data_IF_242012439685
#
_entry.id   IF_242012439685
#
_cell.length_a   1.000
_cell.length_b   1.000
_cell.length_c   1.000
_cell.angle_alpha   90.00
_cell.angle_beta   90.00
_cell.angle_gamma   90.00
#
_symmetry.space_group_name_H-M   'P 1'
#
loop_
_entity.id
_entity.type
_entity.pdbx_description
1 polymer ?
#
# COMPACT_ATOMS: atom_id res chain seq x y z
N UNK A 1 29.79 -35.17 0.16
CA UNK A 1 29.69 -34.21 -1.21
C UNK A 1 28.44 -34.84 -1.67
N UNK A 2 27.38 -34.18 -1.48
CA UNK A 2 25.90 -35.04 -1.61
C UNK A 2 25.18 -34.07 -2.27
N UNK A 3 24.95 -34.76 -3.92
CA UNK A 3 24.64 -34.50 -5.19
C UNK A 3 23.52 -34.10 -4.96
N UNK A 4 23.16 -32.33 -5.13
CA UNK A 4 22.03 -31.39 -5.13
C UNK A 4 21.49 -31.67 -6.54
N UNK A 5 21.57 -32.55 -7.44
CA UNK A 5 20.44 -32.02 -8.91
C UNK A 5 18.66 -32.06 -8.08
N UNK A 6 18.44 -31.73 -7.42
CA UNK A 6 16.91 -31.32 -7.46
C UNK A 6 16.56 -30.64 -8.68
N UNK A 7 16.29 -31.70 -9.77
CA UNK A 7 15.51 -31.64 -10.93
C UNK A 7 14.69 -30.47 -10.62
N UNK A 8 14.59 -28.89 -11.38
CA UNK A 8 13.62 -27.94 -11.37
C UNK A 8 12.36 -28.88 -12.49
N UNK A 9 11.52 -29.41 -10.94
CA UNK A 9 10.17 -29.35 -11.99
C UNK A 9 9.41 -28.02 -11.86
N UNK A 10 8.57 -27.77 -12.46
CA UNK A 10 8.32 -26.76 -12.92
C UNK A 10 7.22 -26.23 -11.48
N UNK A 11 7.51 -25.86 -10.45
CA UNK A 11 7.05 -25.38 -9.56
C UNK A 11 5.53 -24.60 -10.12
N UNK A 12 4.18 -25.35 -9.16
CA UNK A 12 3.19 -25.05 -8.86
C UNK A 12 2.89 -23.71 -8.64
N UNK A 13 2.56 -22.46 -9.75
CA UNK A 13 2.26 -21.23 -8.94
C UNK A 13 1.68 -21.17 -7.31
N UNK A 14 1.95 -20.52 -6.47
CA UNK A 14 0.94 -20.11 -5.64
C UNK A 14 -0.27 -20.13 -5.55
N UNK A 15 -1.32 -21.35 -5.25
CA UNK A 15 -2.67 -21.08 -5.38
C UNK A 15 -3.38 -21.92 -4.09
N UNK A 16 -4.47 -21.11 -3.63
CA UNK A 16 -5.46 -22.14 -2.67
C UNK A 16 -7.15 -22.02 -3.42
N UNK A 17 -7.03 -23.06 -4.37
CA UNK A 17 -8.70 -22.81 -4.87
C UNK A 17 -9.57 -23.42 -4.03
N UNK A 18 -9.11 -24.09 -3.06
CA UNK A 18 -10.37 -24.53 -1.77
C UNK A 18 -10.58 -22.98 -0.88
N UNK A 19 -9.64 -22.44 -0.70
CA UNK A 19 -10.06 -20.62 -0.66
C UNK A 19 -10.88 -20.24 -1.20
N UNK A 20 -10.70 -20.11 -2.68
CA UNK A 20 -11.32 -19.21 -3.78
C UNK A 20 -12.72 -19.43 -3.95
N UNK A 21 -12.87 -20.88 -3.51
CA UNK A 21 -14.40 -21.54 -3.81
C UNK A 21 -15.14 -21.30 -2.55
N UNK A 22 -14.46 -21.49 -1.47
CA UNK A 22 -15.24 -20.88 0.17
C UNK A 22 -15.23 -19.49 -0.22
N UNK A 23 -14.62 -18.52 -0.30
CA UNK A 23 -14.84 -17.12 -0.84
C UNK A 23 -16.56 -17.14 -1.27
N UNK A 24 -15.74 -17.72 -2.84
CA UNK A 24 -17.28 -17.26 -3.76
C UNK A 24 -18.76 -17.89 -3.41
N UNK A 25 -18.23 -18.89 -2.62
CA UNK A 25 -19.89 -19.96 -2.01
C UNK A 25 -19.88 -18.49 -0.85
N UNK A 26 -19.28 -18.24 0.18
CA UNK A 26 -19.56 -17.38 1.44
C UNK A 26 -20.34 -16.13 0.26
N UNK A 27 -19.99 -15.65 -0.16
CA UNK A 27 -21.10 -14.57 -0.97
C UNK A 27 -22.06 -15.07 -1.34
N UNK A 28 -22.00 -15.70 -2.15
CA UNK A 28 -23.57 -16.23 -2.76
C UNK A 28 -24.31 -16.89 -1.20
N UNK A 29 -23.74 -17.19 -0.15
CA UNK A 29 -24.60 -17.38 1.10
C UNK A 29 -25.02 -16.26 1.52
N UNK A 30 -24.62 -15.11 1.74
CA UNK A 30 -24.51 -14.01 2.45
C UNK A 30 -23.56 -13.15 1.73
N UNK A 31 -24.87 -11.90 1.07
CA UNK A 31 -23.87 -10.64 0.41
C UNK A 31 -22.87 -9.61 0.51
N UNK A 32 -23.49 -9.96 2.12
CA UNK A 32 -22.75 -9.06 2.98
C UNK A 32 -21.21 -8.50 3.06
N UNK A 33 -20.63 -9.88 3.43
CA UNK A 33 -19.29 -10.00 3.02
C UNK A 33 -18.38 -9.74 2.03
N UNK A 34 -19.52 -9.82 0.72
CA UNK A 34 -18.92 -9.14 -0.38
C UNK A 34 -17.84 -7.68 -0.07
N UNK A 35 -18.74 -6.84 0.58
CA UNK A 35 -18.30 -5.54 0.83
C UNK A 35 -16.69 -5.38 1.25
N UNK A 36 -16.21 -6.15 2.86
CA UNK A 36 -15.11 -6.87 3.45
C UNK A 36 -14.16 -7.61 2.13
N UNK A 37 -14.65 -8.51 1.44
CA UNK A 37 -13.67 -9.11 0.73
C UNK A 37 -13.13 -8.65 -0.53
N UNK A 38 -14.13 -7.53 -0.51
CA UNK A 38 -13.81 -6.67 -1.78
C UNK A 38 -12.26 -5.70 -1.78
N UNK A 39 -12.42 -5.34 -0.40
CA UNK A 39 -11.15 -4.62 0.23
C UNK A 39 -9.69 -5.00 0.45
N UNK A 40 -10.19 -6.52 0.56
CA UNK A 40 -9.03 -7.48 0.92
C UNK A 40 -8.10 -7.79 -0.34
N UNK A 41 -9.21 -8.36 -1.68
CA UNK A 41 -8.55 -9.36 -2.53
C UNK A 41 -10.03 -8.56 -4.03
N UNK A 42 -8.89 -9.04 -4.75
CA UNK A 42 -9.72 -8.68 -6.74
C UNK A 42 -9.96 -9.44 -7.46
N UNK A 43 -10.29 -9.32 -8.33
CA UNK A 43 -10.43 -10.37 -9.43
C UNK A 43 -9.42 -11.09 -10.10
N UNK A 44 -8.26 -9.83 -10.20
CA UNK A 44 -7.03 -10.85 -10.87
C UNK A 44 -6.22 -11.72 -9.91
N UNK A 45 -6.87 -11.39 -8.52
CA UNK A 45 -5.51 -12.51 -7.32
C UNK A 45 -6.45 -13.50 -7.42
N UNK A 46 -7.48 -14.09 -8.25
CA UNK A 46 -7.57 -15.49 -8.36
C UNK A 46 -6.42 -16.15 -9.42
N UNK A 47 -6.47 -17.40 -8.76
CA UNK A 47 -5.36 -18.20 -9.50
C UNK A 47 -6.30 -18.53 -10.70
N UNK A 48 -7.36 -19.44 -10.39
CA UNK A 48 -8.08 -19.65 -11.58
C UNK A 48 -9.15 -18.70 -12.03
N UNK A 49 -9.34 -18.24 -13.53
CA UNK A 49 -9.80 -17.75 -14.37
C UNK A 49 -11.10 -17.00 -14.31
N UNK A 50 -11.54 -18.17 -14.23
CA UNK A 50 -13.05 -18.71 -13.76
C UNK A 50 -13.80 -17.98 -12.48
N UNK A 51 -12.81 -18.66 -11.58
CA UNK A 51 -12.99 -18.19 -10.25
C UNK A 51 -13.14 -16.70 -10.38
N UNK A 52 -12.05 -15.78 -10.47
CA UNK A 52 -11.67 -14.31 -11.13
C UNK A 52 -12.85 -13.58 -11.76
N UNK A 53 -13.31 -14.19 -12.58
CA UNK A 53 -14.72 -13.89 -13.67
C UNK A 53 -16.05 -13.47 -12.79
N UNK A 54 -16.27 -14.80 -12.57
CA UNK A 54 -17.34 -14.90 -11.05
C UNK A 54 -17.35 -13.64 -9.86
N UNK A 55 -16.32 -13.37 -9.47
CA UNK A 55 -16.21 -12.39 -8.33
C UNK A 55 -16.13 -11.12 -9.35
N UNK A 56 -15.51 -10.82 -9.89
CA UNK A 56 -16.13 -9.46 -11.27
C UNK A 56 -17.60 -9.64 -11.43
N UNK A 57 -18.17 -10.33 -11.62
CA UNK A 57 -19.79 -10.80 -11.71
C UNK A 57 -20.30 -10.07 -10.41
N UNK A 58 -20.20 -10.81 -9.16
CA UNK A 58 -20.58 -10.02 -7.89
C UNK A 58 -20.11 -8.74 -7.80
N UNK A 59 -18.69 -8.30 -8.36
CA UNK A 59 -18.55 -6.80 -7.63
C UNK A 59 -19.73 -6.30 -8.70
N UNK A 60 -19.62 -6.20 -9.98
CA UNK A 60 -20.25 -5.61 -10.62
C UNK A 60 -22.07 -5.72 -10.52
N UNK A 61 -22.61 -6.65 -9.66
CA UNK A 61 -23.84 -6.62 -9.09
C UNK A 61 -24.01 -5.80 -8.21
N UNK A 62 -22.53 -5.66 -7.31
CA UNK A 62 -22.38 -5.15 -5.95
C UNK A 62 -23.03 -3.22 -6.54
N UNK A 63 -21.70 -2.92 -7.14
CA UNK A 63 -21.76 -1.66 -7.75
C UNK A 63 -22.63 -0.96 -8.46
N UNK A 64 -23.72 -1.89 -8.60
CA UNK A 64 -24.90 -1.18 -9.34
C UNK A 64 -25.97 -1.23 -8.25
N UNK A 65 -25.87 -1.79 -6.48
CA UNK A 65 -26.78 -1.75 -6.10
C UNK A 65 -27.98 -3.08 -6.17
N UNK A 66 -27.32 -4.06 -6.76
CA UNK A 66 -28.24 -5.39 -7.37
C UNK A 66 -27.68 -6.48 -5.70
N UNK A 67 -28.82 -7.11 -5.65
CA UNK A 67 -28.36 -7.84 -4.77
C UNK A 67 -27.82 -9.27 -5.45
N UNK A 68 -26.38 -9.98 -4.65
CA UNK A 68 -25.73 -10.68 -4.91
C UNK A 68 -26.07 -12.31 -5.26
N UNK A 69 -27.17 -12.66 -5.54
CA UNK A 69 -27.25 -14.33 -5.08
C UNK A 69 -27.20 -14.86 -6.69
N UNK A 70 -27.23 -16.40 -6.40
CA UNK A 70 -27.21 -17.19 -7.05
C UNK A 70 -28.17 -16.73 -8.93
N UNK A 71 -29.40 -16.30 -8.89
CA UNK A 71 -30.04 -16.25 -9.76
C UNK A 71 -29.76 -14.61 -10.44
N UNK A 72 -29.19 -13.63 -9.85
CA UNK A 72 -28.76 -12.78 -10.01
C UNK A 72 -27.11 -12.56 -10.79
N UNK A 73 -26.53 -13.75 -10.40
CA UNK A 73 -25.34 -13.51 -11.02
C UNK A 73 -25.11 -14.46 -11.79
N UNK A 74 -26.22 -15.30 -12.03
CA UNK A 74 -26.24 -16.33 -13.59
C UNK A 74 -26.37 -15.46 -14.52
N UNK A 75 -28.12 -14.18 -14.47
CA UNK A 75 -28.40 -13.64 -15.59
C UNK A 75 -26.59 -12.25 -15.88
N UNK A 76 -26.15 -12.40 -14.64
CA UNK A 76 -24.97 -11.06 -15.68
C UNK A 76 -24.00 -11.47 -15.58
N UNK A 77 -23.82 -12.70 -16.04
CA UNK A 77 -22.61 -13.84 -16.32
C UNK A 77 -23.31 -13.83 -17.72
N UNK A 78 -24.64 -14.05 -17.85
CA UNK A 78 -25.15 -14.78 -19.24
C UNK A 78 -25.50 -13.31 -19.90
N UNK A 79 -25.33 -11.97 -19.31
CA UNK A 79 -25.44 -11.05 -20.29
C UNK A 79 -24.34 -10.85 -20.59
N UNK A 80 -22.89 -11.09 -20.15
CA UNK A 80 -21.91 -10.61 -20.82
C UNK A 80 -20.82 -12.13 -21.62
N UNK A 81 -21.62 -12.73 -22.01
CA UNK A 81 -21.23 -14.25 -22.59
C UNK A 81 -20.23 -14.87 -21.39
N UNK A 82 -20.27 -14.63 -19.96
CA UNK A 82 -18.65 -14.99 -19.29
C UNK A 82 -19.75 -16.53 -18.89
N UNK A 83 -20.86 -17.39 -18.31
CA UNK A 83 -21.58 -17.87 -17.89
C UNK A 83 -21.11 -19.54 -18.37
N UNK A 84 -20.86 -19.97 -19.77
CA UNK A 84 -20.61 -21.27 -20.34
C UNK A 84 -18.80 -21.21 -19.66
N UNK A 85 -18.62 -20.20 -19.67
CA UNK A 85 -16.81 -20.38 -19.40
C UNK A 85 -16.74 -20.27 -17.88
N UNK A 86 -17.39 -19.91 -16.95
CA UNK A 86 -17.37 -20.18 -16.12
C UNK A 86 -17.86 -21.65 -15.01
N UNK A 87 -18.32 -22.45 -16.59
CA UNK A 87 -19.05 -23.33 -15.84
C UNK A 87 -20.39 -23.88 -15.92
N UNK A 88 -21.36 -22.62 -16.16
CA UNK A 88 -22.63 -22.63 -16.50
C UNK A 88 -23.42 -22.41 -14.77
N UNK A 89 -24.47 -22.58 -14.58
CA UNK A 89 -25.38 -22.22 -13.70
C UNK A 89 -25.05 -23.64 -12.74
N UNK A 90 -24.73 -24.75 -13.16
CA UNK A 90 -24.46 -25.91 -12.37
C UNK A 90 -23.25 -25.82 -11.16
N UNK A 91 -22.27 -25.15 -11.62
CA UNK A 91 -21.16 -24.66 -10.87
C UNK A 91 -21.37 -23.75 -10.18
N UNK A 92 -22.27 -22.44 -9.99
CA UNK A 92 -22.35 -21.52 -9.14
C UNK A 92 -23.12 -22.40 -8.35
N UNK A 93 -24.52 -23.01 -8.30
CA UNK A 93 -24.72 -24.24 -7.26
C UNK A 93 -23.92 -25.09 -6.58
N UNK A 94 -23.17 -25.60 -7.21
CA UNK A 94 -22.10 -25.79 -6.39
C UNK A 94 -20.78 -25.19 -5.47
N UNK A 95 -20.80 -23.92 -5.47
CA UNK A 95 -19.99 -23.30 -5.22
C UNK A 95 -20.98 -22.83 -3.78
N UNK A 96 -22.39 -22.47 -4.16
CA UNK A 96 -22.99 -22.47 -2.90
C UNK A 96 -23.29 -23.70 -1.98
N UNK A 97 -23.10 -24.63 -2.03
CA UNK A 97 -23.21 -25.97 -1.56
C UNK A 97 -21.51 -26.18 -1.01
N UNK A 98 -19.94 -25.40 -1.05
CA UNK A 98 -19.00 -25.55 -0.95
C UNK A 98 -18.37 -25.51 0.48
N UNK A 99 -19.23 -24.44 1.13
CA UNK A 99 -19.09 -23.59 2.35
C UNK A 99 -20.87 -24.00 3.23
N UNK A 100 -20.68 -24.40 4.51
CA UNK A 100 -21.77 -24.06 5.36
C UNK A 100 -22.11 -22.79 6.21
N UNK A 101 -21.02 -21.69 5.50
CA UNK A 101 -21.06 -20.02 6.64
C UNK A 101 -20.71 -19.21 5.89
N UNK A 102 -20.78 -18.38 6.12
CA UNK A 102 -20.57 -16.30 5.04
C UNK A 102 -19.38 -16.39 6.30
N UNK A 103 -19.11 -17.09 7.53
CA UNK A 103 -18.36 -16.23 8.67
C UNK A 103 -16.91 -15.91 8.60
N UNK A 104 -16.65 -16.88 7.46
CA UNK A 104 -15.05 -17.07 7.18
C UNK A 104 -14.65 -15.95 6.24
N UNK A 105 -15.10 -15.91 5.40
CA UNK A 105 -14.98 -14.72 3.96
C UNK A 105 -13.97 -14.06 3.98
N UNK A 106 -13.38 -13.04 4.78
CA UNK A 106 -12.63 -12.15 5.04
C UNK A 106 -11.13 -13.25 5.26
N UNK A 107 -11.04 -14.51 6.18
CA UNK A 107 -10.05 -14.94 5.72
C UNK A 107 -9.60 -15.98 4.50
N UNK A 108 -10.71 -16.50 4.02
CA UNK A 108 -10.48 -16.87 2.81
C UNK A 108 -9.54 -15.92 1.79
N UNK A 109 -10.25 -14.56 1.52
CA UNK A 109 -9.79 -13.60 0.99
C UNK A 109 -8.28 -13.00 1.07
N UNK A 110 -8.23 -13.20 2.46
CA UNK A 110 -6.74 -12.53 3.13
C UNK A 110 -5.88 -14.07 2.34
N UNK A 111 -6.27 -15.32 2.20
CA UNK A 111 -5.40 -16.49 1.68
C UNK A 111 -5.18 -16.05 0.36
N UNK A 112 -6.18 -16.03 -0.45
CA UNK A 112 -6.23 -15.38 -2.11
C UNK A 112 -5.23 -14.43 -2.38
N UNK A 113 -5.22 -13.02 -1.83
CA UNK A 113 -4.64 -12.59 -1.64
C UNK A 113 -3.32 -12.30 -1.36
N UNK A 114 -2.79 -13.23 -0.51
CA UNK A 114 -1.10 -13.33 -0.24
C UNK A 114 -0.93 -14.31 -1.35
N UNK A 115 -1.38 -15.60 -1.87
CA UNK A 115 -1.03 -16.15 -2.96
C UNK A 115 -0.85 -15.39 -4.46
N UNK A 116 -1.98 -14.44 -4.23
CA UNK A 116 -1.55 -13.66 -5.29
C UNK A 116 -0.10 -12.87 -5.39
N UNK A 117 0.25 -11.89 -4.18
CA UNK A 117 1.48 -10.99 -3.43
C UNK A 117 2.57 -11.96 -4.40
N UNK A 118 2.62 -13.63 -3.80
CA UNK A 118 3.68 -14.37 -4.22
C UNK A 118 3.74 -14.73 -5.58
N UNK A 119 2.93 -14.82 -6.49
CA UNK A 119 2.65 -15.25 -7.50
C UNK A 119 3.22 -13.89 -8.39
N UNK A 120 2.84 -12.37 -8.14
CA UNK A 120 3.10 -11.20 -9.03
C UNK A 120 4.82 -10.92 -8.53
N UNK A 121 5.02 -11.40 -7.14
CA UNK A 121 6.52 -11.64 -6.71
C UNK A 121 7.25 -12.52 -7.93
N UNK A 122 6.96 -13.57 -8.09
CA UNK A 122 7.27 -14.50 -8.78
C UNK A 122 7.69 -14.19 -10.33
N UNK A 123 6.72 -13.37 -10.89
CA UNK A 123 6.40 -13.04 -12.24
C UNK A 123 7.68 -11.34 -12.22
N UNK A 124 7.36 -10.64 -11.37
CA UNK A 124 8.15 -9.61 -11.26
C UNK A 124 10.08 -10.18 -11.20
N UNK A 125 10.32 -11.26 -10.69
CA UNK A 125 11.67 -11.68 -10.82
C UNK A 125 11.74 -12.03 -11.55
N UNK A 126 10.81 -12.95 -12.77
CA UNK A 126 11.34 -13.29 -14.02
C UNK A 126 11.25 -12.45 -14.76
N UNK A 127 10.82 -11.03 -14.77
CA UNK A 127 10.70 -9.44 -15.62
C UNK A 127 12.32 -9.33 -15.47
N UNK A 128 12.54 -9.09 -13.86
CA UNK A 128 13.78 -8.32 -13.72
C UNK A 128 15.06 -9.17 -14.25
N UNK A 129 15.28 -11.06 -13.85
CA UNK A 129 15.45 -11.30 -14.81
C UNK A 129 16.00 -11.57 -16.41
N UNK A 130 15.00 -11.17 -16.95
CA UNK A 130 15.11 -11.00 -18.39
C UNK A 130 15.55 -9.54 -18.55
N UNK A 131 15.18 -8.72 -18.02
CA UNK A 131 16.35 -7.08 -17.91
C UNK A 131 17.26 -7.52 -18.19
N UNK A 132 18.20 -8.03 -16.89
CA UNK A 132 19.56 -8.60 -16.91
C UNK A 132 20.28 -8.93 -18.29
N UNK A 133 19.33 -9.47 -19.08
CA UNK A 133 19.93 -10.18 -20.11
C UNK A 133 19.95 -9.11 -21.56
N UNK A 134 19.33 -7.57 -21.10
CA UNK A 134 19.31 -6.46 -22.01
C UNK A 134 20.15 -5.86 -22.53
N UNK A 135 21.36 -6.42 -23.47
CA UNK A 135 22.46 -5.91 -23.59
C UNK A 135 22.32 -3.98 -24.56
N UNK A 136 21.27 -3.63 -24.64
CA UNK A 136 21.20 -2.73 -25.42
C UNK A 136 20.40 -1.52 -24.46
N UNK A 137 20.24 -1.92 -22.79
CA UNK A 137 19.99 -0.57 -21.64
C UNK A 137 20.77 -0.59 -21.30
N UNK A 138 21.42 1.07 -20.68
CA UNK A 138 22.40 1.23 -19.53
C UNK A 138 22.14 0.52 -18.65
N UNK A 139 23.14 0.62 -17.68
CA UNK A 139 23.30 -0.58 -16.43
C UNK A 139 21.60 0.71 -15.59
N UNK A 140 22.07 1.85 -15.84
CA UNK A 140 21.26 3.23 -15.05
C UNK A 140 19.62 2.87 -14.48
N UNK A 141 19.49 2.45 -16.63
CA UNK A 141 18.03 2.55 -16.75
C UNK A 141 17.76 0.58 -16.41
N UNK A 142 18.52 0.25 -16.08
CA UNK A 142 17.89 -1.43 -15.92
C UNK A 142 18.02 -1.39 -14.26
N UNK A 143 18.74 -1.09 -13.72
CA UNK A 143 18.50 -0.42 -12.26
C UNK A 143 16.60 -0.27 -11.76
N UNK A 144 16.76 1.17 -12.77
CA UNK A 144 15.10 2.14 -12.22
C UNK A 144 14.27 1.30 -12.73
N UNK A 145 14.03 0.37 -13.65
CA UNK A 145 13.34 -0.15 -14.00
C UNK A 145 12.86 -1.69 -13.19
N UNK A 146 14.12 -2.29 -13.00
CA UNK A 146 14.02 -3.37 -11.76
C UNK A 146 13.30 -2.88 -10.40
N UNK A 147 13.86 -1.33 -9.70
CA UNK A 147 12.83 -1.11 -9.30
C UNK A 147 12.25 -0.77 -8.83
N UNK A 148 11.43 -0.34 -10.12
CA UNK A 148 9.67 -0.35 -10.73
C UNK A 148 8.88 -1.00 -10.57
N UNK A 149 9.44 -2.60 -10.84
CA UNK A 149 8.64 -3.71 -11.23
C UNK A 149 8.78 -4.21 -9.79
N UNK A 150 9.50 -3.88 -9.34
CA UNK A 150 9.69 -4.20 -8.00
C UNK A 150 8.56 -3.48 -7.06
N UNK A 151 8.52 -2.06 -6.75
CA UNK A 151 7.75 -0.90 -6.27
C UNK A 151 6.05 -1.68 -6.36
N UNK A 152 6.16 -2.19 -8.29
CA UNK A 152 4.49 -1.70 -8.51
C UNK A 152 4.13 -3.44 -7.97
N UNK A 153 4.61 -4.03 -7.40
CA UNK A 153 4.69 -5.47 -6.34
C UNK A 153 3.65 -4.93 -4.94
N UNK A 154 4.58 -4.05 -4.49
CA UNK A 154 4.22 -3.49 -2.82
C UNK A 154 3.50 -2.31 -3.01
N UNK A 155 3.19 -1.35 -4.03
CA UNK A 155 2.11 -0.30 -4.37
C UNK A 155 0.84 -1.25 -4.11
N UNK A 156 0.61 -2.35 -4.86
CA UNK A 156 -0.93 -2.56 -5.54
C UNK A 156 -1.47 -3.47 -3.55
N UNK A 157 -0.69 -3.73 -2.83
CA UNK A 157 -0.50 -4.24 -1.85
C UNK A 157 -0.88 -3.06 -0.38
N UNK A 158 -0.31 -2.18 -0.88
CA UNK A 158 -0.80 -1.36 -0.06
C UNK A 158 -2.13 -0.44 0.37
N UNK A 159 -2.88 -0.81 0.19
CA UNK A 159 -4.19 0.28 0.16
C UNK A 159 -4.11 0.55 1.42
N UNK A 160 -4.58 1.83 1.32
CA UNK A 160 -4.53 2.89 2.67
C UNK A 160 -5.87 2.21 3.23
N UNK A 161 -5.47 1.62 4.69
CA UNK A 161 -6.88 1.63 5.22
C UNK A 161 -8.18 2.93 5.63
N UNK A 162 -9.49 2.57 5.25
CA UNK A 162 -9.86 3.70 5.62
C UNK A 162 -10.06 3.33 6.83
N UNK A 163 -9.65 4.42 7.93
CA UNK A 163 -9.77 4.61 9.08
C UNK A 163 -11.23 4.97 9.69
N UNK A 164 -11.86 4.27 10.57
CA UNK A 164 -12.99 4.70 10.78
C UNK A 164 -13.16 6.01 11.38
N UNK A 165 -13.69 7.04 11.61
CA UNK A 165 -14.12 8.35 11.97
C UNK A 165 -14.04 8.11 13.23
N UNK A 166 -15.07 7.25 13.84
CA UNK A 166 -14.45 6.64 15.29
C UNK A 166 -13.67 6.52 15.77
N UNK A 167 -12.45 5.94 15.53
CA UNK A 167 -11.07 5.72 15.90
C UNK A 167 -10.30 6.93 15.71
N UNK A 168 -10.11 7.68 15.13
CA UNK A 168 -9.76 9.21 14.47
C UNK A 168 -10.30 9.83 15.93
N UNK A 169 -11.63 10.11 15.57
CA UNK A 169 -12.27 10.74 16.93
C UNK A 169 -11.61 10.93 18.49
N UNK A 170 -11.62 9.08 18.80
CA UNK A 170 -10.71 8.72 20.21
C UNK A 170 -9.22 9.69 20.46
N UNK A 171 -8.71 9.28 19.29
CA UNK A 171 -7.28 9.84 19.34
C UNK A 171 -7.24 11.27 19.02
N UNK A 172 -8.13 12.13 18.28
CA UNK A 172 -8.42 13.16 18.75
C UNK A 172 -8.55 13.66 19.78
N UNK A 173 -9.79 13.04 20.11
CA UNK A 173 -10.01 13.12 22.09
C UNK A 173 -8.71 13.68 23.11
N UNK A 174 -7.63 12.38 22.96
CA UNK A 174 -6.78 11.86 23.87
C UNK A 174 -5.92 13.31 23.36
N UNK A 175 -5.54 13.56 22.35
CA UNK A 175 -4.73 14.72 21.92
C UNK A 175 -4.62 15.97 22.15
N UNK A 176 -5.98 16.30 22.48
CA UNK A 176 -7.07 17.72 22.81
C UNK A 176 -6.62 17.56 24.72
N UNK A 177 -6.90 16.65 24.77
CA UNK A 177 -6.75 16.43 26.20
C UNK A 177 -5.09 16.83 26.83
N UNK A 178 -4.31 16.08 26.12
CA UNK A 178 -2.81 16.41 26.37
C UNK A 178 -2.43 17.90 26.20
N UNK A 179 -2.82 18.39 25.00
CA UNK A 179 -2.72 20.03 24.98
C UNK A 179 -3.65 20.78 25.91
N UNK A 180 -4.53 20.28 26.71
CA UNK A 180 -5.56 21.42 27.54
C UNK A 180 -4.44 21.57 28.90
N UNK A 181 -3.95 20.12 29.11
CA UNK A 181 -2.63 19.60 30.09
C UNK A 181 -1.65 20.57 30.00
N UNK A 182 -1.35 20.85 28.90
CA UNK A 182 0.15 21.25 28.95
C UNK A 182 0.08 23.09 28.31
N UNK A 183 -0.70 23.50 28.62
CA UNK A 183 -0.57 25.55 28.34
C UNK A 183 0.57 25.78 28.51
N UNK A 184 0.94 26.13 27.40
CA UNK A 184 2.14 26.73 27.17
C UNK A 184 3.15 26.23 26.58
N UNK A 185 3.35 25.05 26.68
CA UNK A 185 4.54 24.14 25.68
C UNK A 185 3.90 24.17 24.04
N UNK A 186 4.81 24.14 23.39
CA UNK A 186 5.19 24.63 21.90
C UNK A 186 4.43 22.92 21.20
N UNK A 187 3.70 23.09 19.82
CA UNK A 187 2.83 21.95 19.60
C UNK A 187 3.22 21.45 18.71
N UNK A 188 4.44 21.99 18.08
CA UNK A 188 5.56 20.98 17.15
C UNK A 188 6.84 21.05 17.59
N UNK A 189 8.19 20.67 16.37
CA UNK A 189 9.19 20.91 17.06
C UNK A 189 9.73 22.12 16.77
N UNK A 190 10.69 22.68 17.60
CA UNK A 190 11.17 23.67 17.71
C UNK A 190 12.16 24.19 16.81
N UNK A 191 11.35 25.29 16.41
CA UNK A 191 13.07 26.12 15.10
C UNK A 191 14.39 26.26 15.69
N UNK A 192 13.99 26.29 17.08
CA UNK A 192 15.07 27.35 17.83
C UNK A 192 15.62 29.01 17.64
N UNK A 193 14.25 29.60 17.12
CA UNK A 193 13.57 31.10 16.70
C UNK A 193 12.80 31.29 17.18
N UNK A 194 13.11 31.78 18.10
CA UNK A 194 11.86 32.25 19.53
C UNK A 194 10.37 32.84 18.76
N UNK A 195 10.75 33.88 18.23
CA UNK A 195 9.71 34.76 17.08
C UNK A 195 8.91 33.65 16.07
N UNK A 196 10.03 32.72 15.50
CA UNK A 196 9.30 32.12 14.33
C UNK A 196 8.37 31.19 15.40
N UNK A 197 8.95 30.53 16.57
CA UNK A 197 8.14 29.45 17.20
C UNK A 197 6.88 29.97 18.05
N UNK A 198 7.07 30.84 18.67
CA UNK A 198 5.96 31.70 18.76
C UNK A 198 4.71 31.82 17.96
N UNK A 199 4.80 32.37 16.17
CA UNK A 199 4.12 32.70 15.70
C UNK A 199 3.79 31.34 14.58
N UNK A 200 4.55 30.35 14.26
CA UNK A 200 3.80 28.69 14.41
C UNK A 200 3.57 28.32 15.37
N UNK A 201 3.78 28.10 16.47
CA UNK A 201 3.61 27.14 17.62
C UNK A 201 4.56 25.88 16.98
N UNK A 202 5.52 25.99 16.50
CA UNK A 202 6.70 25.18 16.28
C UNK A 202 6.60 24.39 14.64
N UNK A 203 7.05 23.59 13.94
CA UNK A 203 7.03 22.87 13.14
C UNK A 203 5.83 21.99 13.40
N UNK A 204 4.95 21.51 12.80
CA UNK A 204 3.83 20.62 13.04
C UNK A 204 3.96 19.06 12.61
N UNK A 205 3.43 18.32 12.84
CA UNK A 205 3.37 17.14 11.96
C UNK A 205 2.81 16.67 10.79
N UNK A 206 3.43 16.54 9.76
CA UNK A 206 2.37 16.18 8.15
C UNK A 206 2.57 17.70 7.24
N UNK A 207 2.98 18.68 8.22
CA UNK A 207 2.78 19.93 7.08
C UNK A 207 4.03 20.03 5.81
N UNK A 208 4.11 20.72 4.73
CA UNK A 208 4.19 21.39 4.01
C UNK A 208 4.68 22.64 4.03
N UNK A 209 6.22 22.92 4.45
CA UNK A 209 6.29 23.92 4.67
C UNK A 209 7.56 24.83 3.92
N UNK A 210 7.47 25.69 2.62
CA UNK A 210 7.85 26.80 1.88
C UNK A 210 8.43 27.55 2.04
N UNK A 211 9.69 27.78 2.22
CA UNK A 211 10.46 29.18 2.24
C UNK A 211 11.13 28.91 0.79
N UNK A 212 10.73 30.23 0.47
CA UNK A 212 11.42 31.07 -1.11
C UNK A 212 12.06 32.29 -0.39
N UNK A 213 12.79 32.76 -1.15
CA UNK A 213 14.03 34.16 -1.47
C UNK A 213 14.68 34.44 -2.56
N UNK A 214 15.09 36.03 -2.81
CA UNK A 214 15.91 36.16 -3.77
C UNK A 214 17.34 35.08 -3.64
N UNK A 215 17.86 35.22 -4.78
CA UNK A 215 19.71 34.43 -4.84
C UNK A 215 20.20 35.50 -3.84
N UNK A 216 20.56 35.01 -2.94
CA UNK A 216 22.04 35.32 -2.14
C UNK A 216 21.11 35.88 -0.72
N UNK A 217 20.14 35.92 -0.78
CA UNK A 217 19.55 35.89 0.62
C UNK A 217 19.61 35.22 1.79
N UNK A 218 20.15 34.20 1.91
CA UNK A 218 20.33 33.28 2.97
C UNK A 218 19.60 32.26 3.47
N UNK A 219 18.85 32.04 2.14
CA UNK A 219 17.42 30.68 2.00
C UNK A 219 18.18 29.33 3.24
N UNK A 220 19.09 28.76 2.12
CA UNK A 220 20.22 27.90 2.57
C UNK A 220 20.62 28.02 3.94
N UNK A 221 21.23 28.90 4.51
CA UNK A 221 21.43 29.05 6.18
C UNK A 221 20.76 29.18 6.71
N UNK A 222 19.54 29.58 6.53
CA UNK A 222 18.70 29.72 7.35
C UNK A 222 18.02 28.21 7.44
N UNK A 223 17.74 27.59 6.30
CA UNK A 223 17.17 26.18 6.20
C UNK A 223 18.25 25.19 6.94
N UNK A 224 19.43 25.37 6.89
CA UNK A 224 20.91 24.95 8.10
C UNK A 224 20.45 24.81 8.87
N UNK A 225 20.54 26.25 9.10
CA UNK A 225 20.65 26.23 10.71
C UNK A 225 19.13 25.61 11.54
N UNK A 226 17.67 25.87 10.65
CA UNK A 226 17.32 24.89 11.04
C UNK A 226 17.27 23.73 11.72
N UNK A 227 17.63 22.89 10.58
CA UNK A 227 17.98 21.60 10.76
C UNK A 227 19.13 21.27 11.73
N UNK A 228 20.19 22.32 11.96
CA UNK A 228 21.40 21.99 13.18
C UNK A 228 20.64 21.94 14.21
N UNK A 229 19.51 22.91 14.32
CA UNK A 229 18.98 23.32 15.85
C UNK A 229 17.91 22.62 16.51
N UNK A 230 17.42 21.70 15.29
CA UNK A 230 16.38 20.61 15.62
C UNK A 230 17.37 19.75 15.97
N UNK A 231 18.30 19.53 15.22
CA UNK A 231 19.18 18.20 15.97
C UNK A 231 19.75 18.17 17.12
N UNK A 232 19.94 19.28 17.58
CA UNK A 232 20.81 19.47 18.48
C UNK A 232 19.84 19.97 19.97
N UNK A 233 18.86 20.58 19.57
CA UNK A 233 17.76 21.37 20.95
C UNK A 233 17.31 20.21 21.30
N UNK A 234 16.46 19.93 20.05
CA UNK A 234 14.88 18.89 20.23
C UNK A 234 15.59 17.57 20.13
N UNK A 235 17.12 17.08 19.58
CA UNK A 235 17.60 15.73 19.76
C UNK A 235 16.60 14.60 18.77
N UNK A 236 15.93 15.80 17.70
CA UNK A 236 14.96 14.81 16.48
C UNK A 236 16.33 14.64 15.49
N UNK A 237 15.90 13.48 14.48
CA UNK A 237 16.83 13.03 13.49
C UNK A 237 16.48 14.00 12.42
N UNK A 238 17.11 14.67 11.73
CA UNK A 238 16.83 15.35 10.30
C UNK A 238 17.49 14.76 9.30
N UNK A 239 16.81 15.00 8.26
CA UNK A 239 17.07 13.97 6.58
C UNK A 239 17.33 15.50 6.07
N UNK A 240 18.41 15.62 5.36
CA UNK A 240 18.18 16.68 4.51
C UNK A 240 18.63 16.29 2.97
N UNK A 241 17.96 16.93 1.62
CA UNK A 241 18.05 16.19 0.90
C UNK A 241 18.47 18.01 -0.16
N UNK A 242 19.99 17.65 -1.10
CA UNK A 242 20.57 18.68 -1.20
C UNK A 242 20.61 18.48 -2.95
N UNK A 243 19.98 19.48 -3.68
CA UNK A 243 20.04 19.65 -4.74
C UNK A 243 21.16 20.25 -5.73
N UNK A 244 21.47 21.59 -4.65
CA UNK A 244 22.60 22.50 -5.21
C UNK A 244 23.58 22.39 -4.75
N UNK A 245 24.27 22.03 -3.40
CA UNK A 245 25.40 21.75 -2.48
C UNK A 245 25.57 20.43 -2.34
N UNK A 246 26.95 20.10 -2.35
CA UNK A 246 27.52 18.98 -1.41
C UNK A 246 27.74 19.11 -0.52
N UNK A 247 27.54 17.23 0.28
CA UNK A 247 27.45 17.31 1.47
C UNK A 247 28.70 17.99 2.37
N UNK A 248 29.60 18.30 2.00
CA UNK A 248 30.63 18.85 2.70
C UNK A 248 30.52 20.60 2.60
N UNK A 249 29.73 21.00 2.05
CA UNK A 249 29.68 22.60 1.97
C UNK A 249 28.40 22.35 2.89
N UNK A 250 27.62 21.88 3.10
CA UNK A 250 27.28 21.75 3.73
C UNK A 250 27.01 21.90 5.34
N UNK A 251 28.25 20.78 5.54
CA UNK A 251 28.92 20.80 7.51
C UNK A 251 29.49 22.12 7.31
N UNK A 252 30.75 22.13 6.87
CA UNK A 252 31.35 23.57 6.59
C UNK A 252 30.08 24.86 6.91
N UNK A 253 28.94 24.87 6.16
CA UNK A 253 28.73 26.15 7.17
C UNK A 253 27.66 25.72 8.48
N UNK A 254 27.35 24.12 9.01
CA UNK A 254 26.94 23.62 10.21
C UNK A 254 28.35 23.93 11.26
N UNK A 255 29.47 23.74 10.60
CA UNK A 255 30.67 24.26 11.88
C UNK A 255 30.91 25.14 11.85
N UNK A 256 30.86 26.50 10.92
CA UNK A 256 31.09 27.56 10.96
C UNK A 256 29.45 28.60 11.54
N UNK A 257 28.09 27.95 11.75
CA UNK A 257 27.36 28.49 12.45
C UNK A 257 28.00 27.91 13.96
N UNK A 258 28.12 26.65 14.07
CA UNK A 258 28.65 26.32 15.77
C UNK A 258 29.57 26.91 16.48
N UNK A 259 30.77 27.32 15.70
CA UNK A 259 31.89 28.48 15.93
C UNK A 259 31.69 29.54 16.07
N UNK A 260 30.73 30.60 15.82
CA UNK A 260 30.20 31.59 15.78
C UNK A 260 30.61 32.62 15.20
#
# INVERSE_FOLDING_TARGET
>A
MADKNEEVKGKIPPQNLDAEKSLLGAVLIDEEVLADAAEITHPSDFYDKNHGLIFAGMMRLFEKHKPVDLLTLTDELKRKDELELVGGSAYLTELTNYVPTAAHASAYAEMIAQAAVRRRLIKASGDISELGYDESTTTQELLEKAEAELFSVSDQSTKQDLVSLESILTDSFDRIEELSKNKGSLRGVRTGYRDLDNMTAGLQKSDLIILAARPAMGKTTLVTNLAYNVATIEKNPVLFFSLEMSKEQLVDRMLADASG
#
